data_IF_222222029666
#
_entry.id   IF_222222029666
#
_cell.length_a   1.000
_cell.length_b   1.000
_cell.length_c   1.000
_cell.angle_alpha   90.00
_cell.angle_beta   90.00
_cell.angle_gamma   90.00
#
_symmetry.space_group_name_H-M   'P 1'
#
loop_
_entity.id
_entity.type
_entity.pdbx_description
1 polymer ?
#
# COMPACT_ATOMS: atom_id res chain seq x y z
N UNK A 1 -12.63 -1.55 36.31
CA UNK A 1 -11.68 -0.28 35.53
C UNK A 1 -12.03 -0.11 34.40
N UNK A 2 -12.97 1.34 34.29
CA UNK A 2 -13.21 2.10 33.11
C UNK A 2 -12.19 1.27 32.15
N UNK A 3 -13.20 0.68 31.01
CA UNK A 3 -12.30 0.34 29.93
C UNK A 3 -12.13 1.45 28.85
N UNK A 4 -10.90 2.25 29.04
CA UNK A 4 -10.17 3.39 28.49
C UNK A 4 -10.05 3.38 27.00
N UNK A 5 -10.34 4.47 26.27
CA UNK A 5 -10.83 4.29 24.55
C UNK A 5 -8.89 4.23 24.09
N UNK A 6 -8.90 3.94 23.46
CA UNK A 6 -7.54 3.65 22.53
C UNK A 6 -7.25 4.71 21.79
N UNK A 7 -6.03 4.41 22.35
CA UNK A 7 -5.17 5.90 21.58
C UNK A 7 -4.48 6.11 20.51
N UNK A 8 -5.19 6.92 20.05
CA UNK A 8 -4.21 7.12 18.20
C UNK A 8 -3.06 7.56 18.14
N UNK A 9 -2.24 7.16 17.38
CA UNK A 9 -0.76 6.72 16.82
C UNK A 9 -0.77 8.47 16.07
N UNK A 10 -1.49 8.62 14.85
CA UNK A 10 -1.53 9.84 14.30
C UNK A 10 -2.54 10.68 14.46
N UNK A 11 -2.66 12.31 14.33
CA UNK A 11 -3.03 13.20 14.25
C UNK A 11 -4.16 13.47 13.14
N UNK A 12 -5.80 13.40 13.64
CA UNK A 12 -6.62 13.85 12.70
C UNK A 12 -6.14 14.45 11.14
N UNK A 13 -6.40 14.34 9.75
CA UNK A 13 -5.92 15.13 8.94
C UNK A 13 -7.71 15.58 8.05
N UNK A 14 -7.19 16.87 7.75
CA UNK A 14 -8.38 17.55 6.49
C UNK A 14 -8.74 16.66 5.51
N UNK A 15 -7.63 15.81 4.98
CA UNK A 15 -7.88 14.88 4.03
C UNK A 15 -7.32 13.34 4.50
N UNK A 16 -7.99 12.50 3.32
CA UNK A 16 -7.27 10.94 3.32
C UNK A 16 -5.52 11.26 3.36
N UNK A 17 -5.31 10.10 4.28
CA UNK A 17 -3.70 10.34 4.14
C UNK A 17 -3.29 9.46 2.96
N UNK A 18 -2.29 10.47 2.11
CA UNK A 18 -1.55 9.62 1.02
C UNK A 18 0.38 9.51 1.56
N UNK A 19 0.49 8.79 1.06
CA UNK A 19 2.17 8.59 1.21
C UNK A 19 2.46 8.14 -0.45
N UNK A 20 3.31 9.64 -0.89
CA UNK A 20 3.09 9.80 -2.18
C UNK A 20 4.43 8.77 -2.73
N UNK A 21 4.27 7.83 -3.39
CA UNK A 21 5.32 6.92 -4.07
C UNK A 21 6.26 8.12 -4.88
N UNK A 22 7.87 8.53 -4.35
CA UNK A 22 8.41 9.32 -5.39
C UNK A 22 9.00 8.72 -6.03
N UNK A 23 8.91 7.32 -7.04
CA UNK A 23 9.40 6.47 -7.55
C UNK A 23 8.53 5.73 -8.34
N UNK A 24 7.34 5.98 -8.51
CA UNK A 24 6.14 5.34 -8.96
C UNK A 24 6.80 4.82 -10.51
N UNK A 25 6.71 5.66 -11.43
CA UNK A 25 7.01 5.17 -13.00
C UNK A 25 8.81 4.49 -12.69
N UNK A 26 9.64 4.98 -11.56
CA UNK A 26 10.95 4.60 -12.12
C UNK A 26 10.88 3.21 -11.17
N UNK A 27 10.29 2.63 -10.44
CA UNK A 27 9.87 1.36 -9.65
C UNK A 27 9.50 0.68 -10.84
N UNK A 28 8.83 0.97 -11.86
CA UNK A 28 8.01 0.28 -12.98
C UNK A 28 9.09 -0.09 -13.59
N UNK A 29 9.93 1.21 -14.17
CA UNK A 29 10.96 0.84 -15.20
C UNK A 29 11.94 0.34 -14.86
N UNK A 30 12.52 0.54 -13.33
CA UNK A 30 13.95 -0.41 -12.69
C UNK A 30 13.58 -1.71 -12.82
N UNK A 31 12.65 -2.51 -12.57
CA UNK A 31 12.51 -3.61 -12.30
C UNK A 31 11.62 -4.34 -13.63
N UNK A 32 11.78 -3.75 -14.97
CA UNK A 32 10.96 -4.38 -15.93
C UNK A 32 12.46 -4.95 -16.61
N UNK A 33 13.46 -4.82 -16.07
CA UNK A 33 14.81 -5.35 -16.50
C UNK A 33 15.49 -6.28 -15.18
N UNK A 34 15.71 -7.65 -15.64
CA UNK A 34 16.62 -8.01 -14.37
C UNK A 34 17.90 -7.21 -14.34
N UNK A 35 18.68 -7.23 -13.03
CA UNK A 35 19.60 -6.70 -12.51
C UNK A 35 20.93 -6.71 -13.17
N UNK A 36 21.14 -7.66 -14.27
CA UNK A 36 22.12 -8.24 -15.24
C UNK A 36 22.21 -7.85 -15.85
N UNK A 37 21.10 -7.08 -16.69
CA UNK A 37 20.56 -6.54 -18.31
C UNK A 37 21.03 -4.86 -17.59
N UNK A 38 20.49 -4.57 -16.29
CA UNK A 38 21.11 -3.06 -15.66
C UNK A 38 22.41 -2.81 -15.81
N UNK A 39 22.99 -3.79 -15.33
CA UNK A 39 24.54 -3.67 -15.22
C UNK A 39 25.08 -3.75 -16.98
N UNK A 40 24.71 -4.39 -17.43
CA UNK A 40 25.37 -4.57 -19.15
C UNK A 40 25.03 -3.76 -19.70
N UNK A 41 23.98 -2.97 -19.61
CA UNK A 41 23.62 -1.58 -20.40
C UNK A 41 24.41 -0.38 -19.33
N UNK A 42 24.35 -0.35 -18.65
CA UNK A 42 25.27 0.56 -17.69
C UNK A 42 27.16 0.38 -18.55
N UNK A 43 27.22 -0.76 -18.34
CA UNK A 43 28.31 -0.74 -18.71
C UNK A 43 29.22 -0.57 -20.22
N UNK A 44 27.91 -0.99 -21.05
CA UNK A 44 27.96 -0.77 -22.68
C UNK A 44 28.14 1.11 -22.50
N UNK A 45 27.28 1.28 -21.93
CA UNK A 45 27.30 2.41 -21.78
C UNK A 45 29.16 3.49 -21.75
N UNK A 46 29.01 2.91 -20.43
CA UNK A 46 30.28 3.22 -20.09
C UNK A 46 31.65 3.11 -21.22
N UNK A 47 31.59 1.95 -22.17
CA UNK A 47 32.46 1.27 -22.95
C UNK A 47 32.49 2.45 -23.89
N UNK A 48 31.02 2.92 -24.54
CA UNK A 48 30.76 3.52 -25.35
C UNK A 48 31.13 5.38 -24.89
N UNK A 49 30.97 5.56 -23.86
CA UNK A 49 31.97 7.08 -23.44
C UNK A 49 33.39 6.78 -23.44
N UNK A 50 34.04 5.83 -22.95
CA UNK A 50 35.72 5.56 -23.33
C UNK A 50 35.76 5.57 -24.97
N UNK A 51 35.24 5.50 -25.67
CA UNK A 51 35.62 4.86 -27.00
C UNK A 51 35.10 6.54 -27.73
N UNK A 52 34.64 7.49 -27.18
CA UNK A 52 34.42 8.74 -28.08
C UNK A 52 35.03 9.70 -27.23
N UNK A 53 35.50 9.98 -25.80
CA UNK A 53 36.22 11.03 -24.69
C UNK A 53 37.25 10.15 -24.62
N UNK A 54 38.41 11.41 -23.82
CA UNK A 54 39.49 10.79 -23.21
C UNK A 54 39.05 10.56 -21.94
N UNK A 55 39.63 9.41 -21.36
CA UNK A 55 39.46 8.77 -20.20
C UNK A 55 39.27 9.59 -18.89
N UNK A 56 40.26 10.73 -18.76
CA UNK A 56 39.65 11.52 -18.04
C UNK A 56 38.52 12.19 -17.87
N UNK A 57 37.41 11.98 -19.24
CA UNK A 57 36.15 12.68 -19.19
C UNK A 57 35.06 11.27 -18.87
N UNK A 58 35.67 10.53 -19.63
CA UNK A 58 34.78 9.02 -19.62
C UNK A 58 34.29 8.45 -18.01
N UNK A 59 35.39 9.14 -17.58
CA UNK A 59 35.41 8.29 -16.24
C UNK A 59 34.57 9.49 -15.19
N UNK A 60 34.41 10.77 -15.19
CA UNK A 60 33.28 11.26 -14.77
C UNK A 60 31.92 11.23 -14.11
N UNK A 61 31.07 10.74 -15.30
CA UNK A 61 29.77 10.30 -14.79
C UNK A 61 29.80 9.18 -13.59
N UNK A 62 30.56 8.40 -13.62
CA UNK A 62 30.22 6.74 -12.97
C UNK A 62 30.89 7.01 -11.11
N UNK A 63 32.03 8.08 -11.80
CA UNK A 63 32.65 9.09 -10.22
C UNK A 63 31.45 9.34 -9.66
N UNK A 64 30.69 10.67 -10.48
CA UNK A 64 29.75 11.59 -9.48
C UNK A 64 28.33 10.58 -9.34
N UNK A 65 27.95 9.55 -9.90
CA UNK A 65 27.04 8.50 -9.26
C UNK A 65 27.80 7.92 -7.86
N UNK A 66 28.62 7.39 -8.20
CA UNK A 66 29.26 7.03 -7.10
C UNK A 66 29.02 7.88 -5.98
N UNK A 67 30.14 9.09 -6.21
CA UNK A 67 30.21 10.20 -5.13
C UNK A 67 28.90 10.67 -4.84
N UNK A 68 27.59 10.85 -5.62
CA UNK A 68 26.50 11.15 -4.95
C UNK A 68 26.36 10.23 -4.07
N UNK A 69 26.00 9.08 -4.36
CA UNK A 69 25.73 7.41 -3.56
C UNK A 69 26.35 7.68 -1.72
N UNK A 70 27.50 8.04 -1.73
CA UNK A 70 28.41 7.92 -0.44
C UNK A 70 28.19 9.32 0.07
N UNK A 71 27.78 10.36 -0.01
CA UNK A 71 27.39 11.46 0.07
C UNK A 71 25.99 11.21 0.66
N UNK A 72 25.14 10.84 0.09
CA UNK A 72 23.53 10.56 0.15
C UNK A 72 23.95 10.12 1.78
N UNK A 73 24.17 8.47 1.38
CA UNK A 73 24.21 7.49 2.40
C UNK A 73 24.39 8.62 3.39
N UNK A 74 25.90 8.99 3.38
CA UNK A 74 26.73 9.85 4.67
C UNK A 74 25.87 10.60 5.41
N UNK A 75 24.73 11.75 4.82
CA UNK A 75 24.17 12.48 5.43
C UNK A 75 23.18 11.84 5.92
N UNK A 76 22.49 10.49 5.68
CA UNK A 76 21.30 9.94 5.62
C UNK A 76 21.66 9.31 7.12
N UNK A 77 22.68 8.92 7.13
CA UNK A 77 23.55 7.86 8.63
C UNK A 77 23.50 8.78 9.45
N UNK A 78 23.93 10.09 9.43
CA UNK A 78 24.57 11.29 10.12
C UNK A 78 23.12 12.69 11.04
N UNK A 79 21.98 12.28 9.85
CA UNK A 79 21.30 13.13 10.15
C UNK A 79 20.08 12.79 11.12
N UNK A 80 19.61 13.77 12.20
CA UNK A 80 18.92 13.59 13.04
C UNK A 80 17.08 13.60 12.10
N UNK A 81 17.58 14.28 11.10
CA UNK A 81 16.19 14.43 10.33
C UNK A 81 15.67 13.31 9.96
N UNK A 82 13.91 13.44 9.38
CA UNK A 82 13.82 11.83 9.05
C UNK A 82 14.20 12.03 7.50
N UNK A 83 14.66 10.84 6.65
CA UNK A 83 15.28 10.69 5.47
C UNK A 83 14.43 9.48 4.99
N UNK A 84 14.68 9.23 3.95
CA UNK A 84 13.96 8.58 3.26
C UNK A 84 13.35 6.93 3.24
N UNK A 85 14.51 6.38 4.31
CA UNK A 85 14.41 4.94 4.99
C UNK A 85 13.20 5.03 6.37
N UNK A 86 12.99 6.36 7.04
CA UNK A 86 12.15 6.66 8.62
C UNK A 86 11.51 7.95 8.17
N UNK A 87 10.98 8.78 7.34
CA UNK A 87 10.11 9.14 6.84
C UNK A 87 8.62 8.36 7.15
N UNK A 88 8.17 9.53 8.07
CA UNK A 88 6.53 8.78 8.30
C UNK A 88 6.48 7.19 8.96
N UNK A 89 7.24 6.68 9.80
CA UNK A 89 7.57 5.29 10.32
C UNK A 89 7.27 6.09 11.71
N UNK A 90 6.11 5.30 11.89
CA UNK A 90 5.28 5.18 13.64
C UNK A 90 6.04 4.65 14.64
N UNK A 91 6.55 5.14 15.56
CA UNK A 91 8.09 4.49 16.03
C UNK A 91 6.94 3.43 17.28
N UNK A 92 7.17 2.57 18.16
CA UNK A 92 6.82 1.35 18.77
C UNK A 92 5.57 0.54 18.20
N UNK A 93 5.04 -0.05 19.04
CA UNK A 93 4.08 -1.29 18.98
C UNK A 93 2.53 -0.34 18.22
N UNK A 94 1.88 -1.01 17.40
CA UNK A 94 1.24 -0.10 16.97
C UNK A 94 -0.11 -1.14 16.38
N UNK A 95 -1.18 -0.87 16.51
CA UNK A 95 -2.37 -2.11 15.68
C UNK A 95 -3.80 -1.22 14.93
N UNK A 96 -4.25 -1.54 13.72
CA UNK A 96 -5.12 -1.34 13.10
C UNK A 96 -6.42 -1.48 13.69
N UNK A 97 -7.13 -0.24 14.18
CA UNK A 97 -8.38 -0.33 14.53
C UNK A 97 -8.93 0.63 14.38
N UNK A 98 -10.38 -0.13 12.96
CA UNK A 98 -11.39 0.94 12.79
C UNK A 98 -12.18 2.09 13.40
N UNK A 99 -11.73 3.50 13.64
CA UNK A 99 -12.44 4.40 13.93
C UNK A 99 -14.09 4.39 14.22
N UNK A 100 -14.65 4.72 15.18
CA UNK A 100 -16.56 4.78 14.52
C UNK A 100 -16.95 6.02 13.83
N UNK A 101 -17.52 6.24 13.43
CA UNK A 101 -17.96 7.38 12.72
C UNK A 101 -18.20 8.76 13.46
N UNK A 102 -18.00 8.43 14.84
CA UNK A 102 -17.65 10.03 15.93
C UNK A 102 -16.39 9.75 15.63
N UNK A 103 -15.63 8.83 15.46
CA UNK A 103 -14.21 9.84 15.79
C UNK A 103 -13.78 8.75 16.29
N UNK A 104 -14.55 8.17 17.68
CA UNK A 104 -13.43 7.45 19.05
C UNK A 104 -13.36 6.09 18.20
N UNK A 105 -12.25 5.39 19.03
CA UNK A 105 -11.59 4.20 18.86
C UNK A 105 -12.85 3.22 19.38
N UNK A 106 -13.47 3.78 20.46
CA UNK A 106 -13.87 2.99 21.57
C UNK A 106 -12.78 2.07 22.31
N UNK A 107 -13.37 0.75 23.18
CA UNK A 107 -12.13 0.05 23.93
C UNK A 107 -12.52 -1.25 23.70
N UNK A 108 -13.52 -1.44 22.63
CA UNK A 108 -13.47 -2.92 21.99
C UNK A 108 -12.58 -3.96 20.83
N UNK A 109 -11.61 -4.05 20.79
CA UNK A 109 -10.78 -4.78 20.03
C UNK A 109 -11.47 -5.75 18.80
N UNK A 110 -10.81 -5.19 17.39
CA UNK A 110 -11.72 -5.99 16.40
C UNK A 110 -13.31 -5.69 15.90
N UNK A 111 -14.05 -4.45 16.59
CA UNK A 111 -15.15 -4.41 16.74
C UNK A 111 -15.81 -4.09 15.00
N UNK A 112 -15.03 -3.84 14.19
CA UNK A 112 -15.72 -3.41 12.72
C UNK A 112 -15.47 -4.81 11.79
N UNK A 113 -16.55 -5.20 11.06
CA UNK A 113 -15.59 -5.99 10.14
C UNK A 113 -14.66 -5.11 9.19
N UNK A 114 -14.32 -6.25 7.80
CA UNK A 114 -13.58 -5.55 6.84
C UNK A 114 -13.52 -6.67 6.27
N UNK A 115 -13.22 -6.13 4.74
CA UNK A 115 -13.04 -6.54 3.23
C UNK A 115 -11.71 -6.44 3.22
N UNK A 116 -11.43 -7.71 2.67
CA UNK A 116 -9.90 -7.51 1.88
C UNK A 116 -9.73 -7.94 0.73
N UNK A 117 -9.09 -7.14 -0.20
CA UNK A 117 -9.63 -7.59 -1.86
C UNK A 117 -8.31 -7.68 -2.36
N UNK A 118 -7.72 -8.82 -2.88
CA UNK A 118 -6.46 -8.96 -3.77
C UNK A 118 -6.86 -8.61 -5.20
N UNK A 119 -5.86 -8.08 -5.78
CA UNK A 119 -6.18 -7.70 -7.38
C UNK A 119 -4.94 -7.94 -7.93
N UNK A 120 -4.45 -9.16 -8.62
CA UNK A 120 -3.34 -8.87 -9.53
C UNK A 120 -3.30 -9.07 -10.80
N UNK A 121 -2.32 -8.18 -11.62
CA UNK A 121 -2.65 -8.57 -13.19
C UNK A 121 -0.89 -8.65 -13.01
N UNK A 122 -1.15 -10.32 -13.94
CA UNK A 122 0.21 -10.97 -14.41
C UNK A 122 0.54 -10.45 -15.66
N UNK A 123 1.62 -10.24 -16.61
CA UNK A 123 2.38 -10.58 -17.58
C UNK A 123 3.10 -11.66 -18.01
N UNK A 124 2.53 -12.16 -18.54
CA UNK A 124 3.57 -13.77 -19.11
C UNK A 124 4.23 -13.67 -20.83
N UNK A 125 4.67 -12.38 -21.16
CA UNK A 125 5.38 -12.15 -21.85
C UNK A 125 6.52 -11.79 -21.36
N UNK A 126 7.09 -11.78 -22.41
CA UNK A 126 9.09 -11.39 -21.84
C UNK A 126 9.12 -9.69 -21.96
N UNK A 127 8.26 -9.08 -22.70
CA UNK A 127 8.41 -7.34 -22.73
C UNK A 127 8.01 -6.57 -21.50
N UNK A 128 7.24 -8.15 -20.26
CA UNK A 128 6.68 -7.82 -19.04
C UNK A 128 5.44 -6.26 -19.53
N UNK A 129 5.18 -5.08 -18.83
CA UNK A 129 4.65 -4.04 -19.01
C UNK A 129 4.91 -3.64 -20.29
N UNK A 130 5.69 -3.51 -21.21
CA UNK A 130 5.66 -3.09 -21.87
C UNK A 130 5.34 -4.07 -23.18
N UNK A 131 4.42 -5.27 -23.12
CA UNK A 131 3.78 -6.00 -23.71
C UNK A 131 2.46 -5.54 -24.74
N UNK A 132 1.92 -6.31 -25.38
CA UNK A 132 1.03 -5.44 -26.51
C UNK A 132 -0.41 -5.10 -25.33
N UNK A 133 -1.07 -4.49 -25.70
CA UNK A 133 -2.41 -4.45 -24.79
C UNK A 133 -2.09 -4.01 -23.52
N UNK A 134 -0.72 -3.99 -22.90
CA UNK A 134 -0.69 -3.92 -21.74
C UNK A 134 -0.72 -2.68 -21.18
N UNK A 135 -0.09 -1.49 -22.23
CA UNK A 135 -0.76 -0.10 -21.91
C UNK A 135 -2.24 0.34 -21.56
N UNK A 136 -3.05 0.13 -22.45
CA UNK A 136 -4.13 0.06 -22.41
C UNK A 136 -5.07 -0.54 -21.12
N UNK A 137 -4.37 -1.66 -20.43
CA UNK A 137 -4.83 -2.39 -19.37
C UNK A 137 -4.14 -1.26 -18.06
N UNK A 138 -2.86 -0.87 -18.55
CA UNK A 138 -2.57 -0.20 -17.26
C UNK A 138 -3.64 1.09 -17.29
N UNK A 139 -3.86 1.83 -18.55
CA UNK A 139 -4.94 2.92 -18.59
C UNK A 139 -5.91 2.73 -17.54
N UNK A 140 -6.96 1.55 -17.91
CA UNK A 140 -8.02 1.15 -17.17
C UNK A 140 -7.58 1.13 -15.62
N UNK A 141 -6.27 0.28 -15.41
CA UNK A 141 -6.24 0.38 -14.05
C UNK A 141 -5.52 1.66 -13.02
N UNK A 142 -5.43 2.80 -13.70
CA UNK A 142 -5.10 3.72 -13.05
C UNK A 142 -6.02 4.89 -13.17
N UNK A 143 -7.03 4.65 -14.30
CA UNK A 143 -7.88 5.46 -13.99
C UNK A 143 -8.95 4.79 -13.38
N UNK A 144 -9.78 3.00 -13.28
CA UNK A 144 -10.17 2.55 -11.86
C UNK A 144 -9.70 3.31 -10.25
N UNK A 145 -8.53 2.99 -10.06
CA UNK A 145 -7.75 3.44 -8.77
C UNK A 145 -7.85 4.51 -8.39
N UNK A 146 -8.30 5.71 -9.56
CA UNK A 146 -8.43 6.64 -9.46
C UNK A 146 -9.71 7.32 -8.66
N UNK A 147 -10.54 6.64 -9.69
CA UNK A 147 -12.13 6.96 -9.12
C UNK A 147 -12.04 6.45 -8.05
N UNK A 148 -11.80 5.34 -7.90
CA UNK A 148 -12.18 4.97 -6.44
C UNK A 148 -11.03 5.20 -5.22
N UNK A 149 -10.31 6.33 -5.53
CA UNK A 149 -9.39 6.74 -4.57
C UNK A 149 -9.86 8.14 -3.75
N UNK A 150 -10.59 8.82 -5.27
CA UNK A 150 -11.42 9.72 -5.59
C UNK A 150 -12.88 10.38 -4.66
N UNK A 151 -13.85 8.48 -5.04
CA UNK A 151 -14.60 8.15 -4.21
C UNK A 151 -14.99 7.03 -3.20
N UNK A 152 -13.42 7.06 -2.49
CA UNK A 152 -13.21 6.22 -1.17
C UNK A 152 -14.48 6.22 -0.18
N UNK A 153 -14.76 7.30 0.30
CA UNK A 153 -15.93 6.94 1.48
C UNK A 153 -17.46 6.90 0.96
N UNK A 154 -17.58 6.92 -0.49
CA UNK A 154 -18.96 6.41 -1.12
C UNK A 154 -18.59 4.80 -1.31
N UNK A 155 -17.77 4.41 -2.00
CA UNK A 155 -17.20 3.07 -2.34
C UNK A 155 -16.65 2.76 -0.98
N UNK A 156 -16.38 2.92 0.44
CA UNK A 156 -16.37 2.04 1.78
C UNK A 156 -14.48 1.96 1.75
N UNK A 157 -13.94 2.79 0.83
CA UNK A 157 -12.28 1.88 0.53
C UNK A 157 -11.59 2.55 1.78
N UNK A 158 -11.02 1.37 2.99
CA UNK A 158 -10.62 2.02 4.02
C UNK A 158 -8.80 2.42 3.32
N UNK A 159 -8.19 1.50 2.49
CA UNK A 159 -6.65 1.65 2.15
C UNK A 159 -6.45 0.80 0.77
N UNK A 160 -5.43 1.46 0.28
CA UNK A 160 -4.94 0.32 -0.66
C UNK A 160 -3.74 0.93 -0.73
N UNK A 161 -2.60 -0.70 -1.29
CA UNK A 161 -1.43 -0.85 -1.40
C UNK A 161 -1.42 -1.27 -2.68
N UNK A 162 0.63 -1.75 -3.36
CA UNK A 162 0.85 -1.72 -4.22
C UNK A 162 1.93 -2.75 -3.92
N UNK A 163 2.04 -4.02 -4.85
CA UNK A 163 3.13 -4.74 -4.22
C UNK A 163 3.44 -5.48 -5.72
N UNK A 164 4.85 -5.70 -5.79
CA UNK A 164 5.30 -6.96 -6.85
C UNK A 164 6.11 -8.53 -6.50
N UNK A 165 5.43 -8.96 -7.11
CA UNK A 165 5.69 -10.27 -6.53
C UNK A 165 7.05 -10.42 -7.08
N UNK A 166 7.86 -11.39 -6.44
CA UNK A 166 9.04 -12.29 -6.73
C UNK A 166 9.30 -13.55 -7.04
N UNK A 167 8.06 -14.29 -6.97
CA UNK A 167 7.53 -15.90 -7.22
C UNK A 167 8.40 -16.19 -8.47
N UNK A 168 8.70 -15.72 -9.52
CA UNK A 168 9.02 -15.54 -10.69
C UNK A 168 10.27 -14.65 -11.08
N UNK A 169 11.57 -14.97 -11.43
CA UNK A 169 12.73 -14.39 -11.71
C UNK A 169 12.03 -13.09 -13.16
N UNK A 170 11.42 -12.98 -13.69
CA UNK A 170 10.34 -12.12 -14.47
C UNK A 170 9.77 -10.90 -13.54
N UNK A 171 9.87 -11.08 -12.10
CA UNK A 171 9.05 -9.97 -11.37
C UNK A 171 8.02 -8.86 -12.01
N UNK A 172 6.92 -10.02 -12.89
CA UNK A 172 6.19 -9.08 -13.78
C UNK A 172 4.43 -9.52 -13.45
N UNK A 173 4.78 -9.59 -11.76
CA UNK A 173 3.41 -9.62 -11.32
C UNK A 173 3.32 -8.56 -10.35
N UNK A 174 1.73 -7.45 -10.51
CA UNK A 174 1.50 -6.65 -9.67
C UNK A 174 0.59 -7.28 -8.80
N UNK A 175 0.12 -6.98 -7.24
CA UNK A 175 -0.48 -7.31 -6.76
C UNK A 175 -1.15 -6.17 -5.90
N UNK A 176 -2.08 -5.78 -5.94
CA UNK A 176 -3.33 -4.64 -4.97
C UNK A 176 -3.52 -4.99 -3.83
N UNK A 177 -3.68 -4.81 -3.11
CA UNK A 177 -4.44 -4.72 -1.49
C UNK A 177 -5.33 -3.54 -1.12
N UNK A 178 -6.85 -3.77 -1.17
CA UNK A 178 -7.56 -2.72 -1.26
C UNK A 178 -7.97 -3.31 0.12
N UNK A 179 -8.35 -2.33 0.79
CA UNK A 179 -9.22 -3.01 2.33
C UNK A 179 -10.69 -2.12 2.36
N UNK A 180 -11.74 -2.83 2.43
CA UNK A 180 -12.89 -2.01 2.24
C UNK A 180 -13.90 -2.17 3.63
N UNK A 181 -14.90 -1.12 4.01
CA UNK A 181 -15.55 -1.65 5.11
C UNK A 181 -16.49 -2.74 5.03
N UNK A 182 -17.25 -3.34 3.88
CA UNK A 182 -17.85 -4.23 3.64
C UNK A 182 -17.92 -4.60 2.56
N UNK A 183 -19.17 -5.55 2.28
CA UNK A 183 -18.44 -6.71 1.28
C UNK A 183 -19.70 -5.97 -0.17
N UNK A 184 -20.71 -5.21 0.49
CA UNK A 184 -21.62 -4.11 -0.19
C UNK A 184 -20.93 -3.03 -0.99
N UNK A 185 -19.97 -2.42 0.00
CA UNK A 185 -18.56 -1.42 -0.78
C UNK A 185 -18.09 -1.59 -1.90
N UNK A 186 -17.42 -3.00 -1.59
CA UNK A 186 -16.85 -3.65 -2.69
C UNK A 186 -17.88 -3.99 -4.07
N UNK A 187 -18.69 -4.62 -3.72
CA UNK A 187 -19.69 -4.92 -4.85
C UNK A 187 -20.48 -3.27 -5.87
N UNK A 188 -20.56 -2.24 -4.71
CA UNK A 188 -20.79 -0.90 -5.63
C UNK A 188 -19.61 -0.68 -6.51
N UNK A 189 -18.16 -0.85 -5.99
CA UNK A 189 -17.16 -0.71 -6.62
C UNK A 189 -16.98 -1.85 -7.79
N UNK A 190 -17.24 -2.80 -7.98
CA UNK A 190 -16.70 -4.07 -8.67
C UNK A 190 -18.39 -3.86 -10.02
N UNK A 191 -19.45 -3.04 -9.54
CA UNK A 191 -20.30 -2.80 -10.49
C UNK A 191 -19.93 -1.61 -11.19
N UNK A 192 -19.87 -0.63 -10.83
CA UNK A 192 -19.40 0.84 -11.52
C UNK A 192 -19.08 0.58 -13.04
N UNK A 193 -19.34 1.63 -13.72
CA UNK A 193 -19.31 1.96 -15.40
C UNK A 193 -17.91 1.39 -15.57
N UNK A 194 -17.20 2.25 -15.21
CA UNK A 194 -15.90 2.34 -15.59
C UNK A 194 -15.30 0.80 -15.00
N UNK A 195 -15.63 -0.25 -14.12
CA UNK A 195 -15.35 -1.54 -13.96
C UNK A 195 -15.76 -2.43 -14.85
N UNK A 196 -17.22 -2.24 -15.18
CA UNK A 196 -17.37 -2.90 -16.62
C UNK A 196 -16.66 -2.72 -17.84
N UNK A 197 -16.34 -1.77 -18.02
CA UNK A 197 -15.93 -1.12 -19.39
C UNK A 197 -14.73 -1.58 -19.08
N UNK A 198 -13.61 -1.40 -18.57
CA UNK A 198 -12.41 -2.51 -18.03
C UNK A 198 -12.57 -3.66 -18.15
N UNK A 199 -13.91 -4.77 -17.85
CA UNK A 199 -13.64 -5.91 -17.85
C UNK A 199 -13.82 -6.33 -19.03
N UNK A 200 -14.91 -5.70 -19.75
CA UNK A 200 -15.40 -5.70 -21.31
C UNK A 200 -13.91 -5.93 -22.35
N UNK A 201 -13.30 -4.63 -22.05
CA UNK A 201 -12.10 -4.47 -23.07
C UNK A 201 -10.91 -5.99 -22.77
N UNK A 202 -11.34 -6.39 -21.70
CA UNK A 202 -10.02 -7.48 -21.31
C UNK A 202 -10.74 -8.96 -21.44
N UNK A 203 -11.89 -8.95 -21.72
CA UNK A 203 -12.51 -10.06 -22.02
C UNK A 203 -12.49 -10.19 -23.81
N UNK A 204 -12.80 -8.45 -24.22
CA UNK A 204 -13.02 -8.72 -26.25
C UNK A 204 -11.46 -8.85 -26.79
N UNK A 205 -10.49 -8.54 -25.42
CA UNK A 205 -8.88 -8.37 -26.41
C UNK A 205 -8.17 -9.80 -26.48
N UNK A 206 -8.67 -10.62 -25.43
CA UNK A 206 -7.98 -11.94 -25.80
C UNK A 206 -6.49 -12.36 -25.28
N UNK A 207 -6.04 -11.34 -24.86
CA UNK A 207 -4.62 -11.34 -24.76
C UNK A 207 -4.12 -12.50 -23.97
N UNK A 208 -3.62 -13.56 -24.69
CA UNK A 208 -3.29 -15.07 -24.14
C UNK A 208 -1.73 -14.53 -23.17
N UNK A 209 -1.19 -13.58 -23.22
CA UNK A 209 -0.19 -13.04 -22.01
C UNK A 209 -0.22 -12.43 -21.14
N UNK A 210 -1.78 -12.23 -20.61
CA UNK A 210 -2.12 -11.10 -19.64
C UNK A 210 -2.81 -11.98 -18.78
N UNK A 211 -2.34 -12.27 -17.45
CA UNK A 211 -3.37 -12.99 -16.34
C UNK A 211 -3.98 -11.86 -15.39
N UNK A 212 -4.92 -12.33 -14.89
CA UNK A 212 -5.83 -11.36 -13.66
C UNK A 212 -6.30 -12.02 -13.31
N UNK A 213 -6.07 -12.42 -11.61
CA UNK A 213 -6.69 -12.72 -11.14
C UNK A 213 -7.15 -12.21 -9.54
N UNK A 214 -8.17 -12.59 -8.92
CA UNK A 214 -8.62 -11.81 -7.08
C UNK A 214 -8.97 -12.75 -6.03
N UNK A 215 -8.31 -12.33 -5.53
CA UNK A 215 -9.30 -13.25 -4.17
C UNK A 215 -10.21 -11.97 -2.79
N UNK A 216 -11.20 -12.66 -2.34
CA UNK A 216 -12.44 -11.22 -1.75
C UNK A 216 -11.92 -12.09 -0.22
N UNK A 217 -11.63 -11.54 0.86
CA UNK A 217 -11.37 -11.89 2.25
C UNK A 217 -12.76 -11.12 3.01
N UNK A 218 -14.06 -11.45 3.44
CA UNK A 218 -15.03 -11.09 4.05
C UNK A 218 -14.57 -11.59 5.38
N UNK A 219 -14.07 -10.79 6.51
CA UNK A 219 -13.71 -11.09 7.87
C UNK A 219 -14.66 -10.16 9.02
N UNK A 220 -15.53 -11.23 9.23
CA UNK A 220 -15.92 -10.52 10.39
C UNK A 220 -15.45 -9.66 11.64
N UNK A 221 -16.34 -9.03 12.36
CA UNK A 221 -15.74 -8.08 13.48
C UNK A 221 -15.11 -9.17 14.54
N UNK A 222 -14.18 -9.13 15.53
CA UNK A 222 -13.13 -9.87 16.20
C UNK A 222 -12.86 -10.93 15.33
N UNK A 223 -12.52 -11.09 14.08
CA UNK A 223 -11.81 -12.33 13.31
C UNK A 223 -10.59 -11.85 12.56
N UNK A 224 -10.05 -10.60 12.72
CA UNK A 224 -8.84 -10.49 12.40
C UNK A 224 -7.87 -9.83 13.47
N UNK A 225 -6.67 -10.04 13.35
CA UNK A 225 -5.43 -9.18 13.88
C UNK A 225 -4.48 -9.10 13.23
N UNK A 226 -3.87 -7.62 13.65
CA UNK A 226 -2.60 -7.25 12.83
C UNK A 226 -1.63 -6.67 13.78
N UNK A 227 -0.25 -6.30 13.70
CA UNK A 227 0.92 -5.80 14.52
C UNK A 227 1.55 -4.55 13.71
N UNK A 228 2.54 -4.19 14.00
CA UNK A 228 3.07 -2.61 13.35
C UNK A 228 4.26 -2.10 14.04
N UNK A 229 5.23 -2.60 14.15
CA UNK A 229 6.76 -2.25 14.56
C UNK A 229 7.83 -1.72 14.24
N UNK A 230 7.25 0.03 14.75
CA UNK A 230 8.37 0.84 13.37
C UNK A 230 8.26 0.67 11.89
N UNK A 231 6.60 0.58 12.05
CA UNK A 231 6.48 0.75 10.76
C UNK A 231 6.30 2.44 10.20
N UNK A 232 6.36 2.50 8.58
CA UNK A 232 5.69 3.78 8.15
C UNK A 232 4.32 2.79 8.05
N UNK A 233 3.33 3.68 7.95
CA UNK A 233 1.56 2.99 7.80
C UNK A 233 1.85 2.04 6.33
N UNK A 234 0.92 0.94 6.40
CA UNK A 234 1.19 0.39 5.59
C UNK A 234 -0.24 -0.80 5.63
N UNK A 235 -0.73 -1.28 5.02
CA UNK A 235 -2.25 -2.75 4.47
C UNK A 235 -3.59 -1.60 5.46
N UNK A 236 -3.66 -2.36 6.32
CA UNK A 236 -4.53 -1.98 7.25
C UNK A 236 -4.38 -0.75 7.94
N UNK A 237 -2.92 -0.70 8.52
CA UNK A 237 -2.68 0.35 9.31
C UNK A 237 -2.68 1.81 8.42
N UNK A 238 -2.37 1.65 7.23
CA UNK A 238 -2.81 2.79 6.65
C UNK A 238 -4.15 3.16 6.68
N UNK A 239 -4.94 2.62 6.76
CA UNK A 239 -6.68 2.68 6.62
C UNK A 239 -6.67 4.09 7.25
N UNK A 240 -7.47 4.95 6.67
CA UNK A 240 -8.40 6.16 6.79
C UNK A 240 -9.88 5.73 7.07
N UNK A 241 -10.96 6.68 7.67
CA UNK A 241 -12.10 6.72 8.19
C UNK A 241 -12.61 8.41 7.66
N UNK A 242 -13.33 8.31 6.92
CA UNK A 242 -14.06 9.58 7.24
C UNK A 242 -15.03 9.94 8.32
N UNK A 243 -14.81 10.87 9.63
CA UNK A 243 -15.43 11.29 10.71
C UNK A 243 -16.31 12.56 10.74
N UNK A 244 -17.35 12.64 11.44
CA UNK A 244 -18.37 13.70 11.51
C UNK A 244 -18.36 13.96 12.84
N UNK A 245 -17.14 14.21 13.70
CA UNK A 245 -17.55 14.57 14.95
C UNK A 245 -17.63 16.47 14.91
N UNK A 246 -18.62 16.66 15.16
CA UNK A 246 -19.44 17.64 15.56
C UNK A 246 -20.41 18.39 14.31
N UNK A 247 -20.80 17.91 13.49
CA UNK A 247 -21.32 18.07 12.58
C UNK A 247 -20.92 18.35 11.34
N UNK A 248 -21.46 18.36 10.12
CA UNK A 248 -21.18 18.48 8.59
C UNK A 248 -20.00 19.65 8.54
N UNK A 249 -19.54 20.48 9.33
CA UNK A 249 -18.80 21.44 9.03
C UNK A 249 -17.23 21.05 9.61
N UNK A 250 -16.88 20.04 10.46
CA UNK A 250 -15.69 19.37 10.62
C UNK A 250 -15.18 18.38 10.35
N UNK A 251 -15.48 17.93 8.97
CA UNK A 251 -14.92 17.08 8.38
C UNK A 251 -13.67 16.48 8.47
N UNK A 252 -13.42 15.27 9.12
CA UNK A 252 -11.55 15.08 9.49
C UNK A 252 -11.31 13.59 9.27
N UNK A 253 -10.10 13.26 8.67
CA UNK A 253 -9.95 11.68 8.63
C UNK A 253 -8.99 11.59 9.36
N UNK A 254 -9.58 10.15 9.92
CA UNK A 254 -8.75 9.44 11.24
C UNK A 254 -7.85 8.13 10.31
N UNK A 255 -6.55 7.86 11.16
CA UNK A 255 -6.12 6.78 10.58
C UNK A 255 -6.28 5.47 12.01
N UNK A 256 -6.38 4.36 11.41
CA UNK A 256 -6.60 3.20 11.79
C UNK A 256 -5.95 2.91 12.98
N UNK A 257 -3.97 3.30 12.90
CA UNK A 257 -3.14 3.10 13.83
C UNK A 257 -3.42 3.63 15.33
N UNK A 258 -3.66 2.27 16.33
CA UNK A 258 -3.74 2.80 18.08
C UNK A 258 -2.90 2.42 18.66
N UNK A 259 -2.30 2.83 19.90
CA UNK A 259 -1.49 2.21 20.69
C UNK A 259 -1.71 0.60 21.03
N UNK A 260 -0.83 -0.17 20.15
CA UNK A 260 -0.50 -1.68 20.83
C UNK A 260 -0.27 -1.55 22.37
N UNK A 261 0.43 -0.97 23.07
CA UNK A 261 0.79 -0.59 24.44
C UNK A 261 0.03 -0.57 25.37
N UNK A 262 -1.47 -1.83 25.40
CA UNK A 262 -2.92 -1.51 26.17
C UNK A 262 -3.10 -3.16 26.33
N UNK A 263 -3.26 -3.38 28.16
CA UNK A 263 -3.86 -4.63 28.00
C UNK A 263 -4.32 -5.08 26.87
N UNK A 264 -5.87 -4.48 26.59
CA UNK A 264 -6.27 -5.14 25.41
C UNK A 264 -6.06 -5.62 24.54
N UNK A 265 -5.01 -4.83 23.74
CA UNK A 265 -4.25 -4.80 22.61
C UNK A 265 -3.04 -5.78 23.04
N UNK A 266 -2.50 -5.87 23.25
CA UNK A 266 -0.49 -6.44 23.89
C UNK A 266 -0.97 -7.83 23.25
N UNK A 267 -1.71 -9.29 23.21
CA UNK A 267 -1.62 -10.19 22.47
C UNK A 267 -2.45 -10.24 21.54
N UNK A 268 -2.52 -10.99 20.67
CA UNK A 268 -3.07 -11.71 19.32
C UNK A 268 -4.15 -11.69 19.41
N UNK A 269 -4.27 -12.46 20.43
CA UNK A 269 -5.84 -12.56 20.96
C UNK A 269 -6.58 -11.88 21.51
N UNK A 270 -5.84 -10.86 21.98
CA UNK A 270 -6.54 -9.66 22.66
C UNK A 270 -6.95 -8.53 21.91
N UNK A 271 -6.28 -8.31 20.64
CA UNK A 271 -6.75 -7.75 19.76
C UNK A 271 -7.72 -8.24 18.77
N UNK A 272 -8.36 -9.64 19.05
CA UNK A 272 -9.16 -10.27 18.64
C UNK A 272 -10.38 -10.15 19.64
N UNK A 273 -10.42 -9.51 20.69
CA UNK A 273 -11.34 -9.51 22.05
C UNK A 273 -11.11 -10.98 22.27
N UNK A 274 -10.74 -11.72 22.48
CA UNK A 274 -10.37 -13.35 22.90
C UNK A 274 -9.49 -13.27 24.26
N UNK A 275 -9.81 -13.85 24.85
CA UNK A 275 -9.03 -14.57 25.96
C UNK A 275 -8.12 -15.53 25.67
N UNK A 276 -7.22 -15.72 26.59
CA UNK A 276 -6.04 -16.47 26.23
C UNK A 276 -6.03 -18.10 25.77
N UNK A 277 -7.41 -18.55 25.12
CA UNK A 277 -7.49 -19.98 24.99
C UNK A 277 -8.22 -19.65 23.80
N UNK A 278 -8.46 -18.49 23.47
CA UNK A 278 -8.97 -18.33 22.12
C UNK A 278 -10.54 -18.09 22.01
N UNK A 279 -11.24 -17.89 23.68
CA UNK A 279 -12.29 -17.32 23.54
C UNK A 279 -12.96 -16.36 23.27
N UNK A 280 -13.85 -16.04 22.55
CA UNK A 280 -14.97 -14.23 22.43
C UNK A 280 -14.62 -14.35 24.17
N UNK A 281 -14.24 -12.92 24.38
CA UNK A 281 -14.80 -12.53 25.61
C UNK A 281 -16.02 -12.03 25.84
N UNK A 282 -16.68 -12.29 26.58
CA UNK A 282 -18.24 -12.38 26.76
C UNK A 282 -18.69 -10.22 26.48
N UNK A 283 -19.03 -9.68 25.92
CA UNK A 283 -19.19 -8.08 25.44
C UNK A 283 -20.68 -7.94 26.83
N UNK A 284 -20.12 -8.04 27.96
CA UNK A 284 -20.52 -7.60 29.30
C UNK A 284 -20.70 -6.20 28.46
#
# INVERSE_FOLDING_TARGET
MKKSEFRSKMEPTSRPLTFASTAGMLFMLKDCFKPQTTVVVGSFIQLALCAVLPLRWAVVPPLAVLFNSIVTTTIQLYSTNPNEYNKNVVPGRATAQLPFSTGSFGSTPGASPVVVFHLGIQANHPLGLAAPGMEQISKYFMAMHNDLASKRDEYGMLSSSTWRGDEKSSNNTLLLIYYFRDIESLHRFAHDELHRKAWDYVNKSKLKHVGIFHETFNVPAHEYENVYVNCHPVLMGHATVKTTEGGEEEERWINSLVSADTPLLKTQYARMSRDEHGRLKDTE
#
